data_IF_221146999766
#
_entry.id   IF_221146999766
#
_cell.length_a   1.000
_cell.length_b   1.000
_cell.length_c   1.000
_cell.angle_alpha   90.00
_cell.angle_beta   90.00
_cell.angle_gamma   90.00
#
_symmetry.space_group_name_H-M   'P 1'
#
loop_
_entity.id
_entity.type
_entity.pdbx_description
1 polymer ?
#
# COMPACT_ATOMS: atom_id res chain seq x y z
N UNK A 1 -30.12 64.63 -19.67
CA UNK A 1 -31.20 63.45 -20.26
C UNK A 1 -30.48 62.58 -20.29
N UNK A 2 -30.84 61.24 -19.54
CA UNK A 2 -29.58 60.30 -19.59
C UNK A 2 -29.62 59.65 -20.63
N UNK A 3 -28.96 59.19 -21.75
CA UNK A 3 -28.99 57.72 -22.96
C UNK A 3 -28.07 56.71 -22.31
N UNK A 4 -28.73 55.73 -22.41
CA UNK A 4 -28.02 54.26 -21.34
C UNK A 4 -27.62 53.68 -22.51
N UNK A 5 -26.66 52.83 -21.59
CA UNK A 5 -25.91 51.61 -22.31
C UNK A 5 -26.08 50.73 -22.39
N UNK A 6 -26.15 50.52 -23.74
CA UNK A 6 -27.09 48.80 -24.02
C UNK A 6 -25.70 48.05 -24.19
N UNK A 7 -25.44 47.48 -22.77
CA UNK A 7 -24.48 46.33 -22.70
C UNK A 7 -25.00 44.98 -23.47
N UNK A 8 -24.52 44.59 -24.19
CA UNK A 8 -24.95 43.85 -24.68
C UNK A 8 -24.61 42.34 -24.24
N UNK A 9 -25.70 41.30 -23.54
CA UNK A 9 -25.77 40.38 -22.36
C UNK A 9 -25.01 39.12 -23.30
N UNK A 10 -23.71 39.00 -23.79
CA UNK A 10 -22.95 37.74 -24.46
C UNK A 10 -23.58 36.45 -23.88
N UNK A 11 -24.59 35.86 -24.23
CA UNK A 11 -24.66 33.78 -24.01
C UNK A 11 -23.63 33.52 -24.20
N UNK A 12 -23.11 33.32 -22.85
CA UNK A 12 -21.67 32.11 -22.99
C UNK A 12 -22.67 30.88 -23.48
N UNK A 13 -21.96 30.44 -24.19
CA UNK A 13 -22.32 28.89 -24.96
C UNK A 13 -21.70 28.24 -23.99
N UNK A 14 -22.85 27.60 -23.09
CA UNK A 14 -22.30 26.57 -22.09
C UNK A 14 -22.03 25.21 -22.47
N UNK A 15 -20.81 25.06 -22.80
CA UNK A 15 -19.87 23.44 -23.15
C UNK A 15 -20.06 22.44 -22.30
N UNK A 16 -21.40 21.39 -22.65
CA UNK A 16 -21.39 20.90 -21.46
C UNK A 16 -20.55 19.78 -21.77
N UNK A 17 -20.47 18.35 -21.21
CA UNK A 17 -19.20 17.44 -21.14
C UNK A 17 -20.28 16.40 -22.45
N UNK A 18 -19.56 16.18 -23.27
CA UNK A 18 -19.72 14.69 -24.25
C UNK A 18 -19.93 13.60 -23.89
N UNK A 19 -20.90 12.85 -24.57
CA UNK A 19 -21.11 11.65 -23.91
C UNK A 19 -19.44 10.79 -24.15
N UNK A 20 -19.19 11.11 -25.06
CA UNK A 20 -17.43 10.70 -25.32
C UNK A 20 -16.25 10.98 -24.41
N UNK A 21 -16.53 11.99 -23.55
CA UNK A 21 -15.63 12.55 -22.32
C UNK A 21 -16.11 12.14 -21.29
N UNK A 22 -17.38 11.99 -21.04
CA UNK A 22 -18.02 11.35 -19.60
C UNK A 22 -17.44 9.38 -19.70
N UNK A 23 -17.36 8.74 -20.99
CA UNK A 23 -17.15 7.44 -20.92
C UNK A 23 -15.82 7.00 -20.86
N UNK A 24 -15.03 8.17 -21.15
CA UNK A 24 -13.25 7.94 -21.16
C UNK A 24 -12.77 8.33 -19.33
N UNK A 25 -13.80 9.22 -18.94
CA UNK A 25 -13.31 9.72 -17.32
C UNK A 25 -13.71 8.58 -16.75
N UNK A 26 -15.37 7.72 -17.29
CA UNK A 26 -15.45 6.77 -16.11
C UNK A 26 -15.24 5.53 -16.33
N UNK A 27 -14.19 5.33 -17.66
CA UNK A 27 -12.94 4.24 -18.20
C UNK A 27 -11.83 4.19 -16.98
N UNK A 28 -11.52 5.72 -16.87
CA UNK A 28 -10.43 5.73 -16.17
C UNK A 28 -10.34 5.55 -14.44
N UNK A 29 -11.66 6.19 -14.41
CA UNK A 29 -12.41 6.13 -12.74
C UNK A 29 -12.29 4.67 -12.21
N UNK A 30 -13.35 3.81 -13.46
CA UNK A 30 -13.33 1.86 -13.40
C UNK A 30 -11.83 1.49 -13.59
N UNK A 31 -10.88 1.83 -14.05
CA UNK A 31 -9.22 1.17 -13.79
C UNK A 31 -8.98 0.91 -12.54
N UNK A 32 -8.90 2.93 -11.82
CA UNK A 32 -8.46 2.89 -10.64
C UNK A 32 -9.38 2.13 -9.63
N UNK A 33 -10.35 2.37 -9.49
CA UNK A 33 -11.07 1.20 -8.41
C UNK A 33 -10.92 -0.31 -8.98
N UNK A 34 -10.38 -0.92 -9.93
CA UNK A 34 -10.05 -2.01 -9.87
C UNK A 34 -8.58 -2.59 -9.65
N UNK A 35 -7.54 -1.56 -9.58
CA UNK A 35 -6.29 -1.46 -9.06
C UNK A 35 -6.43 -1.08 -7.74
N UNK A 36 -7.23 0.02 -6.77
CA UNK A 36 -7.70 -0.24 -5.33
C UNK A 36 -8.28 -1.27 -4.75
N UNK A 37 -9.20 -2.06 -5.93
CA UNK A 37 -10.02 -3.31 -5.12
C UNK A 37 -8.59 -4.39 -4.78
N UNK A 38 -7.53 -4.34 -5.68
CA UNK A 38 -6.86 -5.11 -5.94
C UNK A 38 -5.66 -5.21 -4.75
N UNK A 39 -4.95 -3.71 -4.74
CA UNK A 39 -4.11 -3.57 -3.79
C UNK A 39 -4.29 -3.46 -2.11
N UNK A 40 -5.65 -3.42 -1.96
CA UNK A 40 -6.11 -3.36 -0.64
C UNK A 40 -6.11 -4.46 0.00
N UNK A 41 -6.32 -5.80 -0.24
CA UNK A 41 -5.63 -6.87 0.32
C UNK A 41 -4.37 -6.41 0.99
N UNK A 42 -3.45 -6.86 -0.11
CA UNK A 42 -2.02 -6.56 -0.25
C UNK A 42 -1.67 -5.30 0.78
N UNK A 43 -2.11 -4.56 0.55
CA UNK A 43 -1.81 -3.43 2.20
C UNK A 43 -2.62 -4.29 3.14
N UNK A 44 -3.65 -4.77 3.64
CA UNK A 44 -3.92 -4.56 4.79
C UNK A 44 -2.90 -6.20 5.10
N UNK A 45 -2.63 -7.15 4.35
CA UNK A 45 -1.54 -8.44 4.84
C UNK A 45 0.09 -7.54 5.07
N UNK A 46 0.41 -6.74 4.24
CA UNK A 46 1.34 -5.53 5.28
C UNK A 46 1.29 -5.33 6.47
N UNK A 47 -0.01 -4.68 6.78
CA UNK A 47 0.22 -3.97 8.05
C UNK A 47 -0.14 -5.28 9.34
N UNK A 48 -1.00 -6.30 8.54
CA UNK A 48 -0.61 -7.45 9.69
C UNK A 48 0.53 -8.12 9.90
N UNK A 49 1.79 -7.81 8.50
CA UNK A 49 2.77 -8.46 9.41
C UNK A 49 3.30 -7.16 10.23
N UNK A 50 3.46 -5.96 10.10
CA UNK A 50 3.84 -4.91 11.12
C UNK A 50 3.41 -5.02 12.06
N UNK A 51 2.29 -5.43 12.46
CA UNK A 51 1.53 -5.70 13.44
C UNK A 51 2.20 -6.68 14.40
N UNK A 52 2.46 -8.39 13.70
CA UNK A 52 2.98 -9.74 13.74
C UNK A 52 4.44 -9.93 14.72
N UNK A 53 5.23 -8.42 13.67
CA UNK A 53 6.55 -8.34 14.31
C UNK A 53 6.63 -7.61 15.57
N UNK A 54 5.62 -6.72 15.35
CA UNK A 54 5.87 -5.92 17.02
C UNK A 54 5.31 -6.70 17.69
N UNK A 55 4.20 -7.47 17.53
CA UNK A 55 4.19 -8.55 18.81
C UNK A 55 5.25 -9.27 19.34
N UNK A 56 5.98 -10.09 18.45
CA UNK A 56 6.91 -10.81 18.47
C UNK A 56 8.33 -10.35 19.19
N UNK A 57 8.26 -9.11 18.92
CA UNK A 57 9.26 -8.31 19.59
C UNK A 57 9.23 -8.27 20.73
N UNK A 58 7.82 -7.84 21.09
CA UNK A 58 7.73 -7.40 22.69
C UNK A 58 7.57 -8.75 23.23
N UNK A 59 7.20 -10.28 22.88
CA UNK A 59 7.55 -11.37 23.59
C UNK A 59 9.09 -11.48 23.76
N UNK A 60 10.07 -11.50 22.87
CA UNK A 60 11.68 -11.92 22.79
C UNK A 60 11.90 -12.95 22.67
N UNK A 61 12.55 -13.58 23.04
CA UNK A 61 13.31 -14.88 22.92
C UNK A 61 14.55 -15.01 22.20
N UNK A 62 15.02 -16.11 21.72
CA UNK A 62 15.82 -16.85 20.49
C UNK A 62 14.97 -16.74 18.79
N UNK A 63 15.70 -16.74 18.47
CA UNK A 63 15.99 -16.29 17.34
C UNK A 63 14.98 -17.62 16.19
N UNK A 64 14.76 -19.09 16.74
CA UNK A 64 14.26 -19.79 16.42
C UNK A 64 12.49 -19.94 17.21
N UNK A 65 12.75 -19.36 18.21
CA UNK A 65 11.40 -18.84 19.18
C UNK A 65 10.44 -18.02 18.41
N UNK A 66 11.00 -16.85 18.07
CA UNK A 66 10.83 -15.56 17.70
C UNK A 66 10.31 -16.30 15.94
N UNK A 67 10.60 -16.79 15.29
CA UNK A 67 10.38 -17.24 14.24
C UNK A 67 8.97 -18.23 14.14
N UNK A 68 8.91 -19.17 15.28
CA UNK A 68 7.76 -19.90 15.30
C UNK A 68 6.76 -19.14 15.56
N UNK A 69 6.82 -17.89 16.71
CA UNK A 69 6.20 -16.90 17.11
C UNK A 69 5.43 -16.17 16.38
N UNK A 70 6.29 -16.01 15.09
CA UNK A 70 5.71 -15.04 14.02
C UNK A 70 4.73 -16.36 12.65
N UNK A 71 4.98 -17.26 13.06
CA UNK A 71 4.39 -18.28 11.55
C UNK A 71 2.89 -18.45 12.39
N UNK A 72 3.20 -18.20 14.12
CA UNK A 72 1.54 -18.82 14.65
C UNK A 72 0.54 -17.12 14.38
N UNK A 73 1.19 -15.94 14.80
CA UNK A 73 0.80 -15.05 14.15
C UNK A 73 0.38 -14.58 12.68
N UNK A 74 0.83 -15.39 11.91
CA UNK A 74 0.75 -15.54 10.46
C UNK A 74 -0.50 -16.39 10.94
N UNK A 75 -0.66 -17.60 10.66
CA UNK A 75 -1.72 -18.09 10.39
C UNK A 75 -2.78 -17.53 11.00
N UNK A 76 -2.86 -16.53 12.27
CA UNK A 76 -4.12 -15.93 13.08
C UNK A 76 -4.79 -14.78 11.78
N UNK A 77 -3.71 -14.11 11.65
CA UNK A 77 -3.36 -12.87 10.76
C UNK A 77 -3.47 -12.96 9.08
N UNK A 78 -3.60 -14.39 9.17
CA UNK A 78 -3.74 -14.71 7.47
C UNK A 78 -2.82 -13.54 6.32
N UNK A 79 -1.40 -14.12 6.76
CA UNK A 79 -0.82 -13.78 6.47
C UNK A 79 0.14 -14.81 5.66
N UNK A 80 0.27 -15.19 4.58
CA UNK A 80 1.21 -15.62 3.03
C UNK A 80 2.14 -15.34 2.64
N UNK A 81 2.24 -14.16 2.23
CA UNK A 81 3.45 -13.09 1.95
C UNK A 81 4.76 -13.94 2.10
N UNK A 82 4.83 -13.78 3.78
CA UNK A 82 6.08 -14.56 4.02
C UNK A 82 5.86 -15.46 5.63
N UNK A 83 6.94 -16.07 5.73
CA UNK A 83 7.11 -17.23 6.79
C UNK A 83 8.22 -16.42 8.04
N UNK A 84 8.04 -16.82 9.12
CA UNK A 84 8.79 -16.34 10.03
C UNK A 84 10.55 -16.76 9.70
N UNK A 85 10.65 -17.57 8.69
CA UNK A 85 12.01 -18.09 7.41
C UNK A 85 12.36 -16.62 6.79
N UNK A 86 11.74 -16.11 6.52
CA UNK A 86 11.90 -14.39 5.76
C UNK A 86 12.03 -13.41 6.35
N UNK A 87 12.13 -13.14 8.12
CA UNK A 87 12.51 -12.55 8.97
C UNK A 87 14.28 -12.52 9.12
N UNK A 88 14.46 -11.07 9.25
CA UNK A 88 15.87 -10.93 9.50
C UNK A 88 15.93 -10.34 10.73
N UNK A 89 16.55 -11.41 11.72
CA UNK A 89 16.45 -10.86 13.22
C UNK A 89 17.84 -10.36 13.33
N UNK A 90 17.71 -9.33 14.02
CA UNK A 90 19.38 -8.64 14.58
C UNK A 90 19.02 -8.73 15.86
N UNK A 91 20.05 -8.76 16.40
CA UNK A 91 20.35 -8.44 17.92
C UNK A 91 21.30 -7.63 18.31
N UNK A 92 20.98 -6.62 18.79
CA UNK A 92 22.09 -5.70 19.58
C UNK A 92 21.92 -5.44 21.21
N UNK A 93 22.80 -6.58 21.70
CA UNK A 93 23.29 -6.32 23.17
C UNK A 93 21.63 -7.26 23.53
N UNK A 94 20.55 -6.03 24.30
CA UNK A 94 19.11 -6.02 25.04
C UNK A 94 18.17 -5.81 23.89
N UNK A 95 18.52 -5.20 22.44
CA UNK A 95 17.52 -4.70 22.13
C UNK A 95 17.75 -5.77 20.46
N UNK A 96 15.93 -5.69 20.03
CA UNK A 96 16.05 -6.66 19.07
C UNK A 96 15.60 -6.07 17.94
N UNK A 97 15.95 -6.31 16.18
CA UNK A 97 15.40 -5.59 15.66
C UNK A 97 14.44 -7.08 14.53
N UNK A 98 13.71 -6.59 14.46
CA UNK A 98 12.98 -7.64 13.03
C UNK A 98 12.04 -6.74 12.00
N UNK A 99 13.23 -7.57 10.78
CA UNK A 99 12.68 -6.71 9.50
C UNK A 99 12.12 -7.56 8.45
N UNK A 100 11.47 -7.72 7.60
CA UNK A 100 11.40 -8.38 5.91
C UNK A 100 11.10 -7.07 5.22
N UNK A 101 11.85 -8.07 4.13
CA UNK A 101 10.86 -7.36 2.67
C UNK A 101 10.66 -8.33 1.46
N UNK A 102 9.42 -7.97 1.03
CA UNK A 102 9.15 -9.14 0.14
C UNK A 102 8.33 -8.47 -1.33
N UNK A 103 8.60 -9.20 -2.27
CA UNK A 103 7.56 -8.13 -3.44
C UNK A 103 6.29 -8.74 -3.72
N UNK A 104 5.37 -8.07 -4.15
CA UNK A 104 3.93 -8.61 -4.21
C UNK A 104 3.28 -8.51 -5.87
N UNK A 105 3.21 -9.55 -6.43
CA UNK A 105 2.82 -9.29 -7.94
C UNK A 105 1.62 -9.43 -8.18
N UNK A 106 0.90 -8.67 -8.65
CA UNK A 106 -0.75 -8.46 -8.36
C UNK A 106 -0.91 -8.43 -10.05
N UNK A 107 -1.21 -9.85 -10.43
CA UNK A 107 -2.16 -9.80 -12.04
C UNK A 107 -3.13 -9.13 -12.23
N UNK A 108 -3.15 -8.39 -13.79
CA UNK A 108 -4.35 -7.23 -14.00
C UNK A 108 -5.02 -7.78 -14.34
N UNK A 109 -4.74 -8.24 -16.13
CA UNK A 109 -5.09 -8.58 -17.18
C UNK A 109 -4.07 -9.10 -18.08
N UNK A 110 -4.20 -10.33 -18.63
CA UNK A 110 -3.43 -10.69 -19.73
C UNK A 110 -1.96 -11.29 -19.17
N UNK A 111 -0.86 -10.63 -19.82
CA UNK A 111 0.31 -10.64 -19.43
C UNK A 111 0.72 -9.22 -18.34
N UNK A 112 -0.27 -8.25 -18.23
CA UNK A 112 -0.03 -7.48 -17.55
C UNK A 112 0.01 -7.77 -15.72
N UNK A 113 0.77 -7.18 -15.06
CA UNK A 113 0.75 -7.01 -13.98
C UNK A 113 1.31 -5.80 -13.11
N UNK A 114 0.89 -5.58 -11.80
CA UNK A 114 1.47 -4.79 -11.31
C UNK A 114 1.93 -5.05 -9.70
N UNK A 115 3.40 -4.93 -9.70
CA UNK A 115 4.50 -4.91 -8.45
C UNK A 115 4.76 -3.73 -7.65
N UNK A 116 4.90 -4.71 -6.37
CA UNK A 116 4.78 -3.80 -5.22
C UNK A 116 6.04 -4.31 -3.91
N UNK A 117 6.91 -3.64 -3.90
CA UNK A 117 8.05 -3.93 -3.33
C UNK A 117 6.77 -3.64 -1.52
N UNK A 118 7.32 -4.66 -0.84
CA UNK A 118 6.93 -3.97 0.61
C UNK A 118 8.12 -4.25 1.54
N UNK A 119 8.43 -3.22 2.38
CA UNK A 119 9.39 -3.86 3.50
C UNK A 119 9.25 -3.13 4.93
N UNK A 120 9.38 -3.77 5.86
CA UNK A 120 9.06 -3.01 7.31
C UNK A 120 10.35 -3.16 8.38
N UNK A 121 10.11 -2.64 9.15
CA UNK A 121 11.24 -2.83 10.14
C UNK A 121 10.73 -2.43 11.77
N UNK A 122 10.92 -2.81 12.47
CA UNK A 122 10.27 -2.69 14.26
C UNK A 122 11.82 -1.60 15.07
N UNK A 123 12.60 -1.15 13.91
CA UNK A 123 13.53 -0.31 14.00
C UNK A 123 12.92 0.85 12.77
N UNK A 124 12.23 1.94 13.29
CA UNK A 124 11.82 3.43 12.28
C UNK A 124 13.24 3.80 11.24
N UNK A 125 14.32 4.15 12.03
CA UNK A 125 15.52 4.43 11.33
C UNK A 125 15.73 4.03 10.56
N UNK A 126 15.67 2.14 9.84
CA UNK A 126 16.48 1.81 9.09
C UNK A 126 15.89 2.07 7.69
N UNK A 127 14.35 1.74 7.81
CA UNK A 127 13.46 1.98 6.92
C UNK A 127 13.67 3.80 6.22
N UNK A 128 14.21 4.80 6.88
CA UNK A 128 14.53 5.81 6.21
C UNK A 128 15.86 5.60 5.44
N UNK A 129 16.59 4.83 6.32
CA UNK A 129 17.71 4.67 5.26
C UNK A 129 18.33 3.89 3.58
N UNK A 130 16.74 3.02 3.73
CA UNK A 130 16.94 2.30 3.06
C UNK A 130 16.01 2.58 2.03
N UNK A 131 15.25 3.55 1.91
CA UNK A 131 14.44 4.24 1.22
C UNK A 131 15.24 6.03 0.97
N UNK A 132 16.26 6.19 1.17
CA UNK A 132 17.20 7.24 0.75
C UNK A 132 17.87 7.12 -0.48
N UNK A 133 18.18 7.47 -1.51
CA UNK A 133 18.54 7.05 -2.98
C UNK A 133 20.18 7.02 -2.84
#
# INVERSE_FOLDING_TARGET
MANMTLAAHMHRKQKGVTLVGLILVLAIIGLIAVLAMKVTPTVTEYFSIKKAIGSVKAVGGGIPEMRAAFNRQAEVGYIDAISGQDLEILKNGDDVEINFAYQKIIPLVGPVSLMIDYAGSTNENRLKKKAAP
#
